data_IF_543269088667
#
_entry.id   IF_543269088667
#
_cell.length_a   1.000
_cell.length_b   1.000
_cell.length_c   1.000
_cell.angle_alpha   90.00
_cell.angle_beta   90.00
_cell.angle_gamma   90.00
#
_symmetry.space_group_name_H-M   'P 1'
#
loop_
_entity.id
_entity.type
_entity.pdbx_description
1 polymer ?
#
# COMPACT_ATOMS: atom_id res chain seq x y z
N UNK A 1 6.10 -2.47 -5.29
CA UNK A 1 5.24 -2.12 -4.78
C UNK A 1 5.83 -2.07 -3.43
N UNK A 2 5.69 -1.32 -2.62
CA UNK A 2 6.52 -1.61 -0.88
C UNK A 2 5.11 -0.80 -0.24
N UNK A 3 5.27 -1.35 0.73
CA UNK A 3 4.21 -1.10 2.32
C UNK A 3 4.84 -1.07 3.24
N UNK A 4 3.55 -0.08 4.10
CA UNK A 4 4.44 0.02 5.22
C UNK A 4 3.19 -0.17 6.51
N UNK A 5 4.05 -0.14 7.84
CA UNK A 5 3.03 -0.61 8.59
C UNK A 5 3.15 -0.67 10.24
N UNK A 6 2.26 -0.39 10.53
CA UNK A 6 2.84 -0.37 12.49
C UNK A 6 2.37 1.03 12.71
N UNK A 7 3.57 1.64 13.64
CA UNK A 7 2.85 2.78 14.30
C UNK A 7 3.64 3.70 13.45
N UNK A 8 2.60 4.59 12.65
CA UNK A 8 3.20 5.66 11.77
C UNK A 8 2.34 6.55 11.48
N UNK A 9 3.26 7.81 12.02
CA UNK A 9 2.27 9.34 12.43
C UNK A 9 1.73 9.76 11.09
N UNK A 10 0.54 10.13 11.72
CA UNK A 10 -0.24 10.92 10.54
C UNK A 10 0.43 11.72 8.93
N UNK A 11 1.00 13.18 9.83
CA UNK A 11 1.71 13.58 8.97
C UNK A 11 2.82 13.18 8.30
N UNK A 12 3.40 11.80 8.63
CA UNK A 12 4.19 11.23 7.28
C UNK A 12 3.65 10.34 6.32
N UNK A 13 2.51 10.58 6.60
CA UNK A 13 1.90 9.71 5.49
C UNK A 13 2.06 10.51 4.41
N UNK A 14 1.64 11.59 3.75
CA UNK A 14 2.43 12.53 2.09
C UNK A 14 3.89 12.46 1.80
N UNK A 15 4.81 12.26 2.63
CA UNK A 15 6.53 12.39 2.59
C UNK A 15 6.31 10.45 2.59
N UNK A 16 5.76 9.62 3.11
CA UNK A 16 5.75 8.23 2.54
C UNK A 16 5.23 7.86 0.89
N UNK A 17 3.92 8.43 0.56
CA UNK A 17 3.66 7.98 -0.21
C UNK A 17 4.43 8.36 -1.71
N UNK A 18 4.61 9.81 -1.31
CA UNK A 18 5.83 10.60 -1.89
C UNK A 18 6.95 9.51 -2.12
N UNK A 19 7.53 9.25 -1.28
CA UNK A 19 8.69 8.00 -1.24
C UNK A 19 8.75 6.69 -2.25
N UNK A 20 7.14 6.89 -2.25
CA UNK A 20 6.72 5.42 -3.27
C UNK A 20 6.56 3.85 -2.60
N UNK A 21 5.98 4.56 -1.26
CA UNK A 21 5.25 4.05 -0.40
C UNK A 21 3.78 3.24 -0.84
N UNK A 22 2.90 2.03 -1.52
CA UNK A 22 1.88 1.83 -2.32
C UNK A 22 0.56 1.89 -1.38
N UNK A 23 0.80 1.31 -0.08
CA UNK A 23 0.25 1.63 1.15
C UNK A 23 0.55 1.04 2.81
N UNK A 24 0.13 2.08 3.54
CA UNK A 24 0.04 2.01 4.80
C UNK A 24 -1.09 1.61 5.69
N UNK A 25 -0.57 0.22 6.55
CA UNK A 25 -1.89 -0.27 7.32
C UNK A 25 -1.14 -0.08 8.73
N UNK A 26 -1.98 0.73 9.54
CA UNK A 26 -1.34 1.16 10.81
C UNK A 26 -1.92 0.05 12.13
N UNK A 27 -1.99 0.55 13.27
CA UNK A 27 -2.03 -0.03 14.30
C UNK A 27 -3.51 -0.63 14.65
N UNK A 28 -3.73 -2.25 14.93
CA UNK A 28 -5.35 -2.59 14.80
C UNK A 28 -5.91 -2.83 13.66
N UNK A 29 -5.35 -3.00 12.48
CA UNK A 29 -5.88 -2.92 10.92
C UNK A 29 -5.64 -4.77 11.27
N UNK A 30 -6.89 -5.42 10.77
CA UNK A 30 -7.07 -6.17 10.95
C UNK A 30 -6.39 -7.18 9.39
N UNK A 31 -5.44 -8.33 9.57
CA UNK A 31 -4.83 -8.97 8.66
C UNK A 31 -5.55 -9.51 7.58
N UNK A 32 -6.63 -9.98 7.66
CA UNK A 32 -7.56 -10.69 6.66
C UNK A 32 -8.12 -9.02 5.67
N UNK A 33 -8.30 -8.27 6.11
CA UNK A 33 -8.45 -6.95 5.40
C UNK A 33 -7.15 -6.67 4.65
N UNK A 34 -6.06 -6.34 5.24
CA UNK A 34 -5.33 -5.99 4.53
C UNK A 34 -4.38 -6.60 3.78
N UNK A 35 -4.79 -8.03 3.77
CA UNK A 35 -4.26 -9.24 2.72
C UNK A 35 -4.95 -8.80 1.44
N UNK A 36 -6.36 -8.89 1.62
CA UNK A 36 -7.23 -8.53 0.34
C UNK A 36 -6.88 -7.41 -0.47
N UNK A 37 -6.68 -5.48 0.88
CA UNK A 37 -6.54 -4.46 0.14
C UNK A 37 -4.76 -4.75 -0.76
N UNK A 38 -3.58 -5.62 -0.25
CA UNK A 38 -2.46 -6.27 -1.10
C UNK A 38 -3.08 -6.39 -2.41
N UNK A 39 -3.39 -7.74 -2.03
CA UNK A 39 -3.64 -8.20 -3.57
C UNK A 39 -4.32 -7.31 -4.41
N UNK A 40 -5.25 -6.61 -4.24
CA UNK A 40 -5.90 -5.60 -4.97
C UNK A 40 -5.25 -4.82 -5.65
N UNK A 41 -4.05 -4.22 -4.71
CA UNK A 41 -3.17 -3.33 -5.02
C UNK A 41 -2.35 -3.88 -6.04
N UNK A 42 -1.69 -4.80 -5.48
CA UNK A 42 -0.77 -5.96 -6.57
C UNK A 42 -1.56 -6.36 -8.36
N UNK A 43 -2.60 -6.62 -8.32
CA UNK A 43 -3.23 -7.31 -9.28
C UNK A 43 -3.38 -5.68 -10.37
N UNK A 44 -3.79 -4.65 -9.64
CA UNK A 44 -3.92 -3.05 -10.78
C UNK A 44 -2.77 -2.59 -10.67
N UNK A 45 -1.61 -2.64 -10.56
CA UNK A 45 -0.11 -2.88 -10.35
C UNK A 45 0.31 -3.92 -11.37
N UNK A 46 -0.29 -4.89 -11.55
CA UNK A 46 0.39 -5.84 -12.85
C UNK A 46 -0.26 -5.54 -14.53
N UNK A 47 -2.03 -4.99 -13.83
CA UNK A 47 -2.86 -4.44 -14.89
C UNK A 47 -2.40 -3.46 -15.91
N UNK A 48 -1.58 -2.79 -15.12
CA UNK A 48 -1.29 -1.18 -15.46
C UNK A 48 -0.06 -1.27 -16.13
N UNK A 49 1.32 -2.38 -15.87
CA UNK A 49 2.33 -2.41 -16.47
C UNK A 49 2.11 -2.96 -18.35
N UNK A 50 0.55 -4.27 -18.14
CA UNK A 50 0.22 -4.69 -19.30
C UNK A 50 -0.44 -3.69 -20.55
N UNK A 51 -0.94 -2.59 -19.86
CA UNK A 51 -1.24 -1.93 -20.88
C UNK A 51 -0.32 -0.44 -21.31
N UNK A 52 0.62 -0.23 -20.62
CA UNK A 52 1.92 0.40 -21.23
C UNK A 52 3.15 -0.78 -22.02
N UNK A 53 2.74 -1.65 -21.99
CA UNK A 53 3.83 -2.44 -22.90
C UNK A 53 3.37 -2.83 -23.98
#
# INVERSE_FOLDING_TARGET
MVIAGGVIPQQDYDILYKAGVTGIFGPGTKISKAAADILELLIKDLESLKVNA
#
